data_IF_427040213713
#
_entry.id   IF_427040213713
#
_cell.length_a   1.000
_cell.length_b   1.000
_cell.length_c   1.000
_cell.angle_alpha   90.00
_cell.angle_beta   90.00
_cell.angle_gamma   90.00
#
_symmetry.space_group_name_H-M   'P 1'
#
loop_
_entity.id
_entity.type
_entity.pdbx_description
1 polymer ?
#
# COMPACT_ATOMS: atom_id res chain seq x y z
N UNK A 1 14.47 -48.04 66.67
CA UNK A 1 15.69 -48.21 65.46
C UNK A 1 15.79 -46.68 64.86
N UNK A 2 16.82 -46.19 64.84
CA UNK A 2 16.78 -45.48 64.03
C UNK A 2 17.31 -45.66 62.50
N UNK A 3 16.73 -45.57 61.64
CA UNK A 3 17.21 -46.16 60.33
C UNK A 3 18.52 -45.25 59.95
N UNK A 4 19.95 -45.53 59.74
CA UNK A 4 21.15 -45.08 59.61
C UNK A 4 20.96 -45.13 58.30
N UNK A 5 20.78 -44.43 57.19
CA UNK A 5 20.99 -44.02 55.63
C UNK A 5 22.21 -42.74 55.74
N UNK A 6 23.61 -43.15 55.12
CA UNK A 6 24.40 -42.49 54.95
C UNK A 6 24.22 -41.08 53.66
N UNK A 7 24.74 -40.63 53.95
CA UNK A 7 24.55 -39.27 52.78
C UNK A 7 25.39 -39.58 51.59
N UNK A 8 25.02 -40.87 51.30
CA UNK A 8 25.74 -40.68 49.56
C UNK A 8 24.92 -42.18 49.09
N UNK A 9 23.86 -42.81 49.66
CA UNK A 9 23.17 -43.62 48.94
C UNK A 9 22.48 -42.95 47.67
N UNK A 10 22.34 -43.33 46.74
CA UNK A 10 22.11 -43.52 45.27
C UNK A 10 20.69 -43.64 45.17
N UNK A 11 19.46 -42.57 44.86
CA UNK A 11 18.45 -42.61 45.24
C UNK A 11 17.77 -43.58 44.37
N UNK A 12 16.84 -44.45 44.68
CA UNK A 12 16.02 -45.57 44.11
C UNK A 12 15.58 -45.18 42.57
N UNK A 13 16.14 -46.05 42.11
CA UNK A 13 16.21 -45.95 40.17
C UNK A 13 14.39 -46.46 40.35
N UNK A 14 13.57 -44.79 40.08
CA UNK A 14 12.33 -45.10 39.42
C UNK A 14 11.87 -45.82 38.00
N UNK A 15 11.83 -47.65 38.36
CA UNK A 15 11.36 -48.05 37.12
C UNK A 15 9.94 -47.54 36.62
N UNK A 16 9.94 -46.71 35.82
CA UNK A 16 9.36 -46.21 34.89
C UNK A 16 9.10 -47.38 33.84
N UNK A 17 8.45 -48.23 34.07
CA UNK A 17 7.83 -49.51 33.62
C UNK A 17 6.26 -49.13 32.94
N UNK A 18 5.71 -48.06 32.49
CA UNK A 18 4.92 -47.92 32.03
C UNK A 18 5.56 -48.40 30.05
N UNK A 19 4.65 -49.35 29.57
CA UNK A 19 4.63 -49.20 27.97
C UNK A 19 4.35 -48.19 27.31
N UNK A 20 5.39 -47.67 26.77
CA UNK A 20 4.91 -46.37 26.01
C UNK A 20 3.94 -46.69 25.02
N UNK A 21 2.98 -46.28 25.45
CA UNK A 21 1.56 -45.50 24.49
C UNK A 21 1.76 -45.49 23.13
N UNK A 22 2.67 -45.00 23.07
CA UNK A 22 2.97 -44.61 21.85
C UNK A 22 3.46 -45.41 20.77
N UNK A 23 4.50 -46.59 21.24
CA UNK A 23 5.07 -47.65 20.35
C UNK A 23 3.73 -48.14 20.76
N UNK A 24 3.02 -48.29 21.18
CA UNK A 24 1.67 -49.16 21.11
C UNK A 24 0.70 -49.41 19.43
N UNK A 25 0.44 -47.13 19.90
CA UNK A 25 -0.28 -46.91 18.87
C UNK A 25 0.31 -47.05 17.55
N UNK A 26 1.57 -47.21 17.28
CA UNK A 26 2.76 -47.06 16.08
C UNK A 26 2.62 -48.44 16.07
N UNK A 27 2.75 -49.04 16.67
CA UNK A 27 2.54 -50.56 16.29
C UNK A 27 1.24 -51.05 15.64
N UNK A 28 0.20 -50.82 16.54
CA UNK A 28 -0.91 -50.98 15.98
C UNK A 28 -1.26 -50.43 14.46
N UNK A 29 -0.63 -49.25 14.13
CA UNK A 29 -1.44 -48.56 12.91
C UNK A 29 -0.06 -49.38 12.13
N UNK A 30 1.16 -49.52 11.99
CA UNK A 30 2.00 -50.31 11.47
C UNK A 30 1.21 -52.08 10.98
N UNK A 31 0.69 -52.48 12.49
CA UNK A 31 -0.43 -54.07 12.16
C UNK A 31 -1.35 -53.26 10.78
N UNK A 32 -2.13 -52.13 11.14
CA UNK A 32 -3.16 -51.76 10.33
C UNK A 32 -3.24 -51.32 9.23
N UNK A 33 -2.20 -51.18 9.09
CA UNK A 33 -1.62 -50.72 7.24
C UNK A 33 -0.91 -51.89 6.58
N UNK A 34 -0.26 -52.81 7.15
CA UNK A 34 0.09 -53.89 6.51
C UNK A 34 -1.25 -54.71 6.34
N UNK A 35 -2.01 -54.98 6.94
CA UNK A 35 -3.08 -55.81 6.80
C UNK A 35 -3.91 -54.55 5.32
N UNK A 36 -3.66 -53.22 5.55
CA UNK A 36 -4.80 -53.15 4.02
C UNK A 36 -4.10 -53.35 2.93
N UNK A 37 -2.55 -53.61 2.78
CA UNK A 37 -1.73 -53.58 2.08
C UNK A 37 -2.31 -54.99 1.59
N UNK A 38 -1.96 -56.21 2.48
CA UNK A 38 -2.27 -57.20 2.41
C UNK A 38 -3.61 -57.69 1.56
N UNK A 39 -4.57 -57.44 2.27
CA UNK A 39 -6.36 -57.18 1.88
C UNK A 39 -6.14 -56.80 -0.11
N UNK A 40 -5.31 -55.18 0.03
CA UNK A 40 -5.50 -54.97 -1.46
C UNK A 40 -4.70 -55.59 -2.52
N UNK A 41 -3.59 -57.08 -2.41
CA UNK A 41 -3.15 -57.30 -2.97
C UNK A 41 -3.46 -58.93 -2.92
N UNK A 42 -4.12 -59.25 -2.06
CA UNK A 42 -5.36 -60.13 -2.19
C UNK A 42 -6.44 -60.05 -3.30
N UNK A 43 -7.27 -58.57 -3.54
CA UNK A 43 -7.93 -58.40 -3.95
C UNK A 43 -7.88 -58.16 -5.34
N UNK A 44 -6.99 -57.56 -5.69
CA UNK A 44 -6.10 -57.03 -7.02
C UNK A 44 -4.85 -57.61 -7.38
N UNK A 45 -4.48 -58.69 -7.11
CA UNK A 45 -3.12 -59.37 -7.79
C UNK A 45 -2.22 -59.05 -9.29
N UNK A 46 -3.21 -57.98 -9.93
CA UNK A 46 -2.71 -57.81 -10.69
C UNK A 46 -1.68 -56.04 -11.14
N UNK A 47 -1.95 -55.81 -9.91
CA UNK A 47 -1.46 -54.16 -10.44
C UNK A 47 -0.17 -54.11 -9.16
N UNK A 48 0.18 -54.61 -8.91
CA UNK A 48 1.50 -55.07 -8.23
C UNK A 48 2.77 -55.93 -9.10
N UNK A 49 2.47 -56.10 -9.92
CA UNK A 49 3.35 -56.66 -11.24
C UNK A 49 3.63 -55.68 -12.05
N UNK A 50 3.20 -54.85 -12.33
CA UNK A 50 3.16 -53.54 -13.08
C UNK A 50 4.45 -52.46 -12.93
N UNK A 51 4.80 -52.00 -13.59
CA UNK A 51 6.10 -50.84 -12.64
C UNK A 51 5.32 -49.53 -11.74
N UNK A 52 4.40 -49.20 -12.96
CA UNK A 52 3.49 -48.12 -12.31
C UNK A 52 3.31 -48.56 -10.65
N UNK A 53 2.73 -49.53 -10.41
CA UNK A 53 2.01 -50.13 -8.94
C UNK A 53 3.38 -50.40 -8.16
N UNK A 54 4.26 -50.73 -8.47
CA UNK A 54 5.50 -50.60 -7.78
C UNK A 54 5.65 -49.57 -7.05
N UNK A 55 6.08 -48.24 -7.75
CA UNK A 55 6.00 -47.23 -7.61
C UNK A 55 4.43 -46.43 -6.86
N UNK A 56 3.38 -46.36 -7.02
CA UNK A 56 2.51 -46.38 -6.07
C UNK A 56 2.39 -46.79 -4.63
N UNK A 57 3.18 -47.82 -4.07
CA UNK A 57 3.37 -48.91 -3.22
C UNK A 57 4.35 -48.38 -2.45
N UNK A 58 5.53 -47.76 -3.19
CA UNK A 58 7.04 -47.32 -2.61
C UNK A 58 6.40 -45.45 -2.08
N UNK A 59 5.18 -44.90 -2.78
CA UNK A 59 5.23 -43.66 -2.77
C UNK A 59 4.28 -43.46 -1.43
N UNK A 60 3.09 -44.85 -1.14
CA UNK A 60 2.22 -45.22 -0.10
C UNK A 60 3.37 -44.99 1.56
N UNK A 61 4.00 -46.29 0.77
CA UNK A 61 4.97 -46.68 2.09
C UNK A 61 6.13 -45.90 2.92
N UNK A 62 6.21 -44.67 1.77
CA UNK A 62 7.26 -43.18 1.73
C UNK A 62 5.97 -42.26 2.62
N UNK A 63 4.85 -42.09 2.41
CA UNK A 63 3.98 -40.84 2.40
C UNK A 63 3.58 -41.56 4.58
N UNK A 64 3.59 -42.79 4.73
CA UNK A 64 2.93 -43.28 5.74
C UNK A 64 4.48 -43.28 6.92
N UNK A 65 5.60 -43.31 6.29
CA UNK A 65 7.01 -43.34 7.26
C UNK A 65 7.02 -42.03 7.76
N UNK A 66 6.71 -41.05 6.65
CA UNK A 66 6.63 -39.34 6.77
C UNK A 66 6.02 -39.16 8.11
N UNK A 67 4.04 -39.63 7.77
CA UNK A 67 3.44 -39.53 9.03
C UNK A 67 3.47 -40.20 9.66
N UNK A 68 3.86 -41.66 10.33
CA UNK A 68 5.13 -42.07 11.25
C UNK A 68 6.17 -41.64 11.94
N UNK A 69 6.54 -40.78 11.37
CA UNK A 69 7.82 -40.37 12.19
C UNK A 69 7.11 -38.76 13.23
N UNK A 70 6.42 -38.32 12.87
CA UNK A 70 5.69 -37.23 13.20
C UNK A 70 4.98 -37.84 14.89
N UNK A 71 4.62 -39.45 14.86
CA UNK A 71 4.11 -39.90 16.14
C UNK A 71 4.92 -40.21 16.98
N UNK A 72 6.51 -40.59 16.64
CA UNK A 72 7.28 -40.44 17.69
C UNK A 72 7.75 -39.64 17.80
N UNK A 73 7.29 -38.04 17.62
CA UNK A 73 8.11 -36.92 17.98
C UNK A 73 6.62 -36.23 19.18
N UNK A 74 5.32 -36.69 18.96
CA UNK A 74 4.37 -36.39 19.54
C UNK A 74 4.59 -36.60 21.61
N UNK A 75 5.54 -36.95 21.70
CA UNK A 75 5.51 -36.85 23.48
C UNK A 75 5.60 -35.93 24.09
N UNK A 76 5.34 -34.65 23.81
CA UNK A 76 5.54 -33.34 23.97
C UNK A 76 4.56 -31.83 23.41
N UNK A 77 3.81 -32.38 22.49
CA UNK A 77 3.04 -31.43 22.34
C UNK A 77 2.07 -30.53 23.55
N UNK A 78 2.37 -29.73 23.75
CA UNK A 78 2.12 -28.25 24.62
C UNK A 78 0.85 -28.00 23.76
N UNK A 79 -0.24 -28.48 24.20
CA UNK A 79 -1.71 -28.15 23.48
C UNK A 79 -1.68 -27.19 23.04
N UNK A 80 -1.36 -26.23 24.54
CA UNK A 80 -1.39 -24.23 24.82
C UNK A 80 -0.61 -23.68 23.60
N UNK A 81 0.41 -24.24 23.20
CA UNK A 81 1.38 -24.07 22.64
C UNK A 81 0.90 -23.78 21.31
N UNK A 82 0.35 -25.27 20.62
CA UNK A 82 0.00 -25.32 19.43
C UNK A 82 -1.37 -24.56 18.87
N UNK A 83 -2.37 -24.52 19.86
CA UNK A 83 -3.46 -23.10 20.16
C UNK A 83 -3.03 -22.16 20.16
N UNK A 84 -1.56 -21.57 20.88
CA UNK A 84 -1.31 -20.00 20.46
C UNK A 84 -0.67 -19.67 19.17
N UNK A 85 0.08 -20.62 18.55
CA UNK A 85 0.71 -20.75 17.54
C UNK A 85 -0.07 -20.68 16.22
N UNK A 86 -1.20 -21.65 16.43
CA UNK A 86 -2.28 -21.63 15.33
C UNK A 86 -3.27 -20.12 15.65
N UNK A 87 -3.70 -19.20 16.69
CA UNK A 87 -4.06 -18.39 17.24
C UNK A 87 -3.04 -17.32 16.43
N UNK A 88 -1.97 -17.29 16.40
CA UNK A 88 -0.79 -16.11 15.38
C UNK A 88 -0.89 -16.37 14.34
N UNK A 89 -0.79 -17.27 13.97
CA UNK A 89 -0.84 -17.83 12.48
C UNK A 89 -2.49 -17.30 11.58
N UNK A 90 -3.16 -17.64 12.17
CA UNK A 90 -4.49 -17.16 11.58
C UNK A 90 -5.02 -15.56 11.90
N UNK A 91 -4.22 -15.04 13.07
CA UNK A 91 -4.20 -13.66 13.58
C UNK A 91 -3.13 -12.90 11.85
N UNK A 92 -2.06 -13.31 11.66
CA UNK A 92 -0.82 -12.95 10.97
C UNK A 92 -1.57 -12.94 9.50
N UNK A 93 -2.58 -14.15 9.43
CA UNK A 93 -3.32 -14.32 8.06
C UNK A 93 -4.65 -13.41 8.09
N UNK A 94 -5.49 -13.18 9.05
CA UNK A 94 -6.20 -12.37 8.94
C UNK A 94 -5.78 -10.81 8.42
N UNK A 95 -4.80 -9.97 9.05
CA UNK A 95 -3.66 -9.40 9.12
C UNK A 95 -3.81 -9.25 7.69
N UNK A 96 -2.96 -9.96 6.93
CA UNK A 96 -2.39 -10.39 5.33
C UNK A 96 -3.66 -9.80 4.73
N UNK A 97 -5.00 -10.66 4.88
CA UNK A 97 -6.10 -10.15 3.84
C UNK A 97 -6.77 -9.04 4.41
N UNK A 98 -6.56 -8.24 5.47
CA UNK A 98 -6.82 -7.03 5.67
C UNK A 98 -6.04 -5.79 4.81
N UNK A 99 -4.77 -6.39 4.73
CA UNK A 99 -3.97 -5.51 4.22
C UNK A 99 -4.14 -5.46 2.71
N UNK A 100 -4.52 -6.86 1.92
CA UNK A 100 -4.48 -7.05 0.94
C UNK A 100 -5.85 -6.46 0.33
N UNK A 101 -6.95 -6.27 1.08
CA UNK A 101 -8.40 -5.88 1.09
C UNK A 101 -8.65 -4.74 0.89
N UNK A 102 -7.85 -4.14 1.72
CA UNK A 102 -7.65 -2.54 1.91
C UNK A 102 -6.49 -1.66 1.33
N UNK A 103 -5.70 -2.28 0.74
CA UNK A 103 -4.62 -2.12 0.00
C UNK A 103 -4.76 -0.80 -1.01
N UNK A 104 -5.63 -0.56 -1.53
CA UNK A 104 -5.84 0.62 -2.64
C UNK A 104 -6.29 1.94 -1.42
N UNK A 105 -7.21 1.39 -0.55
CA UNK A 105 -7.67 2.72 0.75
C UNK A 105 -6.49 3.40 1.44
N UNK A 106 -5.45 1.95 1.76
CA UNK A 106 -3.96 2.56 2.33
C UNK A 106 -2.81 3.20 1.42
N UNK A 107 -3.22 2.58 0.35
CA UNK A 107 -2.16 3.60 -0.42
C UNK A 107 -3.03 5.57 -0.78
N UNK A 108 -4.09 5.78 -1.23
CA UNK A 108 -4.73 6.48 -0.86
C UNK A 108 -4.66 7.24 0.16
N UNK A 109 -4.58 6.54 1.62
CA UNK A 109 -4.65 7.12 2.88
C UNK A 109 -3.03 8.06 3.24
N UNK A 110 -1.88 6.94 2.54
CA UNK A 110 -0.71 7.15 2.55
C UNK A 110 -0.60 8.47 1.55
N UNK A 111 -1.04 8.56 0.47
CA UNK A 111 -0.76 9.71 -0.48
C UNK A 111 -1.46 10.83 0.27
N UNK A 112 -2.24 10.97 1.25
CA UNK A 112 -3.44 12.17 2.21
C UNK A 112 -2.15 12.72 3.06
N UNK A 113 -0.95 11.93 3.57
CA UNK A 113 -0.39 11.96 4.65
C UNK A 113 0.87 12.76 4.58
N UNK A 114 1.28 12.53 3.15
CA UNK A 114 2.15 13.12 2.26
C UNK A 114 1.88 14.32 1.42
N UNK A 115 0.97 14.49 1.04
CA UNK A 115 -0.15 15.98 0.98
C UNK A 115 0.08 17.07 2.35
N UNK A 116 -0.27 16.35 3.31
CA UNK A 116 -0.50 16.84 4.33
C UNK A 116 0.97 17.66 5.18
N UNK A 117 2.12 16.94 4.53
CA UNK A 117 3.60 17.53 4.69
C UNK A 117 3.91 18.40 3.54
N UNK A 118 3.28 18.01 2.33
CA UNK A 118 3.84 19.12 1.00
C UNK A 118 1.91 19.33 0.33
N UNK A 119 1.38 20.58 1.26
CA UNK A 119 0.31 20.79 0.23
C UNK A 119 0.80 21.60 -0.84
N UNK A 120 -0.17 20.87 -1.96
CA UNK A 120 -0.83 21.80 -3.10
C UNK A 120 0.14 20.73 -4.37
N UNK A 121 0.60 19.60 -4.38
CA UNK A 121 0.30 18.49 -5.20
C UNK A 121 -0.62 18.01 -5.75
N UNK A 122 -1.04 18.04 -7.08
CA UNK A 122 -2.48 17.59 -7.65
C UNK A 122 -2.88 16.14 -7.44
N UNK A 123 -3.49 15.42 -6.36
CA UNK A 123 -4.01 14.46 -6.45
C UNK A 123 -5.34 13.93 -7.67
N UNK A 124 -4.36 13.04 -8.55
CA UNK A 124 -5.17 12.17 -9.78
C UNK A 124 -6.47 12.11 -9.10
N UNK A 125 -7.98 12.07 -9.16
CA UNK A 125 -9.21 11.10 -9.25
C UNK A 125 -8.63 9.90 -10.37
N UNK A 126 -9.07 9.00 -10.36
CA UNK A 126 -10.56 8.51 -11.21
C UNK A 126 -11.29 9.29 -12.35
N UNK A 127 -11.43 9.37 -13.67
CA UNK A 127 -11.85 10.43 -14.26
C UNK A 127 -11.69 11.97 -15.02
N UNK A 128 -10.24 12.22 -14.76
CA UNK A 128 -9.77 13.38 -15.13
C UNK A 128 -9.85 14.31 -13.78
N UNK A 129 -10.61 13.92 -13.20
CA UNK A 129 -11.00 15.14 -11.40
C UNK A 129 -8.85 15.46 -10.94
N UNK A 130 -9.17 16.66 -10.49
CA UNK A 130 -8.32 17.05 -9.21
C UNK A 130 -8.43 17.22 -8.77
N UNK A 131 -8.49 16.65 -7.45
CA UNK A 131 -8.65 16.93 -6.16
C UNK A 131 -6.95 18.09 -5.13
N UNK A 132 -7.14 19.23 -4.65
CA UNK A 132 -6.21 19.79 -3.75
C UNK A 132 -6.84 20.35 -2.56
N UNK A 133 -6.09 19.98 -1.71
CA UNK A 133 -5.94 19.78 -0.32
C UNK A 133 -5.65 21.50 0.28
N UNK A 134 -6.85 22.08 0.83
CA UNK A 134 -6.19 23.46 1.52
C UNK A 134 -5.04 23.74 2.05
N UNK A 135 -3.90 24.62 1.85
CA UNK A 135 -3.01 24.62 2.35
C UNK A 135 -2.92 25.67 3.74
N UNK A 136 -1.74 25.96 4.44
CA UNK A 136 -1.58 26.45 5.49
C UNK A 136 -1.81 28.11 5.63
N UNK A 137 -3.15 28.72 5.80
CA UNK A 137 -3.69 30.27 5.27
C UNK A 137 -4.55 30.43 5.04
N UNK A 138 -5.53 28.99 4.39
CA UNK A 138 -6.97 28.95 3.95
C UNK A 138 -7.14 29.37 2.71
N UNK A 139 -5.86 29.09 1.32
CA UNK A 139 -5.58 29.48 0.06
C UNK A 139 -5.45 27.88 -0.25
N UNK A 140 -5.70 27.68 -1.69
CA UNK A 140 -5.60 26.49 -2.04
C UNK A 140 -4.85 26.62 -3.50
N UNK A 141 -3.81 25.53 -3.05
CA UNK A 141 -2.57 25.58 -4.27
C UNK A 141 -2.68 24.39 -5.14
N UNK A 142 -1.89 24.47 -6.57
CA UNK A 142 -1.71 23.57 -7.31
C UNK A 142 -0.55 23.97 -7.97
N UNK A 143 -0.14 22.66 -7.79
CA UNK A 143 1.37 22.43 -8.43
C UNK A 143 0.85 22.17 -10.27
N UNK A 144 1.28 22.81 -11.13
CA UNK A 144 0.98 22.84 -12.36
C UNK A 144 2.79 22.90 -13.43
N UNK A 145 2.39 22.81 -14.76
CA UNK A 145 3.83 22.89 -15.46
C UNK A 145 3.06 24.04 -16.64
N UNK A 146 3.61 24.84 -16.84
CA UNK A 146 3.61 25.79 -17.31
C UNK A 146 5.05 25.62 -18.35
N UNK A 147 5.12 25.62 -19.67
CA UNK A 147 5.56 25.57 -20.79
C UNK A 147 6.77 23.89 -20.44
N UNK A 148 6.62 23.24 -19.89
CA UNK A 148 7.24 22.06 -19.00
C UNK A 148 7.54 22.31 -17.91
N UNK A 149 7.70 23.56 -17.61
CA UNK A 149 8.59 23.86 -16.19
C UNK A 149 7.61 23.84 -15.32
N UNK A 150 7.78 22.92 -13.84
CA UNK A 150 7.02 23.16 -12.64
C UNK A 150 6.72 24.46 -11.80
N UNK A 151 5.55 24.97 -11.45
CA UNK A 151 5.12 26.47 -11.07
C UNK A 151 4.05 25.38 -9.86
N UNK A 152 3.99 26.17 -8.98
CA UNK A 152 3.05 26.61 -7.98
C UNK A 152 1.93 27.38 -8.27
N UNK A 153 0.88 27.73 -8.51
CA UNK A 153 -0.24 28.45 -8.23
C UNK A 153 -1.74 28.33 -7.46
N UNK A 154 -1.69 29.64 -6.66
CA UNK A 154 -2.72 30.04 -6.08
C UNK A 154 -3.86 29.98 -6.76
N UNK A 155 -5.26 29.24 -6.50
CA UNK A 155 -6.05 29.39 -6.75
C UNK A 155 -6.74 30.54 -6.38
N UNK A 156 -7.47 31.70 -7.70
CA UNK A 156 -7.86 32.92 -6.73
C UNK A 156 -9.43 32.93 -7.98
N UNK A 157 -10.24 33.30 -6.90
CA UNK A 157 -11.20 33.63 -7.95
C UNK A 157 -11.35 34.79 -8.16
N UNK A 158 -10.74 35.82 -6.92
CA UNK A 158 -10.90 37.10 -7.26
C UNK A 158 -10.11 37.69 -8.20
N UNK A 159 -8.71 36.62 -9.21
CA UNK A 159 -8.45 37.38 -10.32
C UNK A 159 -9.41 37.08 -11.75
N UNK A 160 -8.77 37.83 -12.40
CA UNK A 160 -9.87 37.60 -13.67
C UNK A 160 -8.92 36.93 -14.96
N UNK A 161 -7.60 36.96 -14.59
CA UNK A 161 -6.56 36.32 -15.65
C UNK A 161 -6.03 35.42 -14.77
N UNK A 162 -5.13 34.12 -15.41
CA UNK A 162 -4.05 33.59 -15.52
C UNK A 162 -3.09 34.69 -14.90
N UNK A 163 -1.93 34.85 -13.76
CA UNK A 163 -1.57 35.75 -13.02
C UNK A 163 -0.06 35.24 -13.15
N UNK A 164 1.34 35.33 -13.97
CA UNK A 164 2.59 34.96 -13.37
C UNK A 164 3.22 36.09 -12.67
N UNK A 165 3.93 35.50 -11.72
CA UNK A 165 5.04 35.84 -10.79
C UNK A 165 5.62 36.48 -11.95
N UNK A 166 6.80 37.68 -11.82
CA UNK A 166 8.34 37.76 -12.14
C UNK A 166 9.02 36.73 -12.32
N UNK A 167 9.40 36.14 -10.89
CA UNK A 167 9.93 35.22 -10.42
C UNK A 167 9.33 33.57 -11.38
N UNK A 168 8.54 33.73 -11.49
CA UNK A 168 7.81 32.32 -12.53
C UNK A 168 8.25 32.70 -13.86
N UNK A 169 7.94 33.82 -14.46
CA UNK A 169 8.19 34.29 -15.71
C UNK A 169 9.69 34.22 -16.17
N UNK A 170 10.77 34.63 -15.39
CA UNK A 170 11.78 33.90 -15.25
C UNK A 170 12.29 32.32 -15.47
N UNK A 171 11.33 32.28 -14.44
CA UNK A 171 11.87 29.85 -14.26
C UNK A 171 11.32 29.51 -15.65
N UNK A 172 10.26 30.18 -16.73
CA UNK A 172 10.10 29.58 -17.91
C UNK A 172 10.76 30.33 -18.70
N UNK A 173 11.61 30.87 -18.92
CA UNK A 173 12.64 31.98 -19.78
C UNK A 173 12.26 32.85 -20.42
N UNK A 174 10.88 33.85 -19.37
CA UNK A 174 10.91 35.24 -20.11
C UNK A 174 11.50 36.05 -19.29
N UNK A 175 11.93 36.96 -19.98
CA UNK A 175 12.40 38.45 -19.13
C UNK A 175 12.09 39.21 -19.36
N UNK A 176 11.34 39.49 -17.79
CA UNK A 176 9.90 40.48 -17.32
C UNK A 176 10.40 42.15 -18.11
N UNK A 177 11.62 42.14 -17.93
CA UNK A 177 12.15 43.40 -18.35
C UNK A 177 12.10 43.95 -19.69
N UNK A 178 11.90 42.88 -20.73
CA UNK A 178 11.91 43.24 -22.14
C UNK A 178 10.26 43.30 -22.31
N UNK A 179 9.07 43.02 -21.29
CA UNK A 179 8.26 43.31 -21.48
C UNK A 179 7.51 44.54 -21.88
N UNK A 180 5.70 44.50 -22.38
CA UNK A 180 5.34 45.90 -22.27
C UNK A 180 3.75 45.96 -21.40
N UNK A 181 4.10 46.27 -20.48
CA UNK A 181 3.02 46.58 -19.05
C UNK A 181 1.55 47.03 -19.48
N UNK A 182 0.99 47.00 -20.40
CA UNK A 182 -0.52 47.22 -21.46
C UNK A 182 -1.34 46.88 -20.49
N UNK A 183 -1.79 46.21 -19.71
CA UNK A 183 -2.93 45.90 -18.54
C UNK A 183 -2.60 46.75 -17.39
N UNK A 184 -3.73 46.96 -16.93
CA UNK A 184 -4.26 47.57 -15.83
C UNK A 184 -5.16 46.54 -15.39
N UNK A 185 -4.66 46.13 -13.28
CA UNK A 185 -5.34 45.63 -12.85
C UNK A 185 -6.11 46.64 -11.58
N UNK A 186 -7.17 46.13 -11.16
CA UNK A 186 -7.28 46.87 -9.84
C UNK A 186 -6.85 45.67 -8.87
N UNK A 187 -6.32 45.54 -7.90
CA UNK A 187 -6.12 44.88 -7.12
C UNK A 187 -6.09 45.26 -5.47
N UNK A 188 -6.19 44.61 -4.34
CA UNK A 188 -6.26 45.11 -2.96
C UNK A 188 -5.19 46.18 -2.53
N UNK A 189 -4.53 45.81 -3.17
CA UNK A 189 -2.98 47.10 -2.70
C UNK A 189 -3.12 48.17 -3.75
N UNK A 190 -4.28 48.52 -4.78
CA UNK A 190 -3.84 49.83 -5.42
C UNK A 190 -4.36 49.19 -6.70
N UNK A 191 -3.75 49.90 -7.71
CA UNK A 191 -3.85 49.47 -9.31
C UNK A 191 -2.41 48.73 -9.65
N UNK A 192 -2.31 47.63 -9.81
CA UNK A 192 -1.27 47.05 -10.47
C UNK A 192 -1.76 46.56 -12.30
N UNK A 193 -0.18 46.42 -12.43
CA UNK A 193 0.17 46.32 -14.08
C UNK A 193 0.49 44.96 -14.63
N UNK A 194 0.07 44.71 -15.58
CA UNK A 194 0.15 43.48 -16.49
C UNK A 194 0.79 43.57 -17.90
N UNK A 195 1.92 42.71 -18.02
CA UNK A 195 1.94 42.40 -19.49
C UNK A 195 1.46 41.03 -19.88
N UNK A 196 0.72 41.23 -21.10
CA UNK A 196 -0.24 40.14 -21.75
C UNK A 196 1.08 39.06 -22.52
N UNK A 197 0.36 37.37 -22.19
CA UNK A 197 1.97 36.83 -22.95
C UNK A 197 1.12 35.32 -23.26
N UNK A 198 1.37 34.86 -24.03
CA UNK A 198 0.89 32.91 -24.11
C UNK A 198 1.71 31.98 -23.95
N UNK A 199 1.37 31.36 -23.08
CA UNK A 199 1.72 30.24 -22.99
C UNK A 199 1.80 29.40 -23.99
N UNK A 200 2.95 28.12 -24.49
CA UNK A 200 2.86 27.40 -25.49
C UNK A 200 1.60 25.64 -24.72
N UNK A 201 1.98 25.73 -23.44
CA UNK A 201 1.16 24.90 -22.35
C UNK A 201 0.64 24.94 -20.89
N UNK A 202 0.02 25.06 -20.04
CA UNK A 202 -0.49 24.98 -18.98
C UNK A 202 -0.93 23.57 -18.31
N UNK A 203 -0.72 22.97 -17.63
CA UNK A 203 -1.08 21.49 -17.43
C UNK A 203 -1.23 21.74 -15.77
N UNK A 204 -2.36 21.51 -15.01
CA UNK A 204 -2.86 20.72 -13.56
C UNK A 204 -2.88 19.34 -13.45
N UNK A 205 -2.38 18.66 -13.14
CA UNK A 205 -2.40 17.10 -13.09
C UNK A 205 -2.69 16.66 -14.46
N UNK A 206 -4.09 16.06 -14.74
CA UNK A 206 -4.41 15.63 -16.26
C UNK A 206 -4.88 16.61 -17.28
N UNK A 207 -5.04 17.74 -16.42
CA UNK A 207 -5.45 18.88 -17.04
C UNK A 207 -4.78 20.02 -17.66
N UNK A 208 -5.34 19.44 -19.08
CA UNK A 208 -3.78 20.29 -19.63
C UNK A 208 -4.94 21.37 -20.55
N UNK A 209 -4.42 22.47 -21.25
CA UNK A 209 -4.86 23.52 -22.54
C UNK A 209 -3.18 24.01 -23.07
N UNK A 210 -3.48 24.42 -23.81
CA UNK A 210 -2.43 25.01 -24.94
C UNK A 210 -2.85 26.33 -25.52
N UNK A 211 -2.17 27.13 -25.70
CA UNK A 211 -1.84 28.55 -26.22
C UNK A 211 -2.84 29.12 -25.10
N UNK A 212 -2.63 29.18 -23.48
CA UNK A 212 -2.96 29.99 -22.60
C UNK A 212 -2.53 31.17 -22.61
N UNK A 213 -3.82 32.29 -22.43
CA UNK A 213 -3.30 34.00 -22.67
C UNK A 213 -3.32 33.89 -20.89
N UNK A 214 -1.98 34.72 -20.57
CA UNK A 214 -1.54 34.68 -19.10
C UNK A 214 -1.54 36.54 -19.42
N UNK A 215 -1.29 36.99 -18.19
CA UNK A 215 -0.93 37.58 -17.62
C UNK A 215 0.60 37.71 -16.54
N UNK A 216 1.63 38.74 -17.32
CA UNK A 216 2.59 38.72 -15.75
C UNK A 216 3.13 40.11 -15.23
N UNK A 217 2.60 39.74 -13.91
CA UNK A 217 2.70 41.13 -13.01
C UNK A 217 4.43 42.36 -13.30
N UNK A 218 4.06 43.07 -13.08
CA UNK A 218 5.31 44.09 -12.90
C UNK A 218 5.89 44.46 -11.53
N UNK A 219 4.89 44.00 -10.33
CA UNK A 219 5.29 43.81 -9.03
C UNK A 219 5.40 42.63 -8.93
N UNK A 220 6.86 42.11 -7.85
CA UNK A 220 6.83 41.31 -6.98
C UNK A 220 5.80 40.60 -6.58
N UNK A 221 5.66 39.21 -6.33
CA UNK A 221 4.51 38.71 -5.63
C UNK A 221 4.79 37.36 -5.21
N UNK A 222 4.37 36.76 -4.17
CA UNK A 222 4.98 35.59 -3.85
C UNK A 222 4.32 34.05 -4.47
N UNK A 223 3.34 34.09 -5.26
CA UNK A 223 2.84 33.41 -5.92
C UNK A 223 2.07 33.59 -7.09
N UNK A 224 2.17 32.60 -8.12
CA UNK A 224 1.14 32.85 -9.65
C UNK A 224 0.04 32.79 -9.24
N UNK A 225 -0.81 33.17 -10.13
CA UNK A 225 -2.50 32.89 -9.87
C UNK A 225 -3.30 32.07 -10.62
N UNK A 226 -4.00 31.33 -10.50
CA UNK A 226 -4.78 30.94 -11.43
C UNK A 226 -5.99 31.69 -11.07
N UNK A 227 -6.35 32.41 -12.00
CA UNK A 227 -7.55 33.13 -12.34
C UNK A 227 -9.22 32.34 -12.90
N UNK A 228 -10.18 33.28 -12.72
CA UNK A 228 -11.10 33.11 -13.96
C UNK A 228 -11.72 32.37 -14.92
N UNK A 229 -10.56 33.09 -15.40
CA UNK A 229 -10.47 33.12 -17.16
C UNK A 229 -9.41 31.15 -17.15
N UNK A 230 -8.81 30.44 -16.69
CA UNK A 230 -8.45 29.21 -15.66
C UNK A 230 -10.18 28.43 -15.59
N UNK A 231 -10.33 29.25 -14.60
CA UNK A 231 -11.72 28.05 -13.79
C UNK A 231 -12.76 27.95 -14.68
N UNK A 232 -13.08 29.15 -15.22
CA UNK A 232 -14.66 28.73 -16.20
C UNK A 232 -13.85 28.02 -17.87
N UNK A 233 -12.65 27.36 -17.61
CA UNK A 233 -12.32 26.02 -18.77
C UNK A 233 -12.73 24.71 -17.88
N UNK A 234 -13.08 24.24 -16.63
CA UNK A 234 -13.33 23.60 -16.45
C UNK A 234 -14.75 23.12 -16.62
N UNK A 235 -15.07 21.77 -16.35
CA UNK A 235 -16.91 21.44 -16.66
C UNK A 235 -17.19 21.77 -15.13
N UNK A 236 -16.50 21.54 -14.04
CA UNK A 236 -16.69 21.89 -12.83
C UNK A 236 -15.50 22.40 -11.81
N UNK A 237 -16.05 23.13 -11.08
CA UNK A 237 -15.10 23.34 -9.79
C UNK A 237 -15.91 23.69 -8.53
N UNK A 238 -15.29 22.64 -7.64
CA UNK A 238 -16.06 22.81 -6.35
C UNK A 238 -15.61 22.85 -5.00
N UNK A 239 -16.36 23.18 -4.00
CA UNK A 239 -15.28 23.88 -2.89
C UNK A 239 -16.02 22.51 -1.54
N UNK A 240 -15.21 21.53 -1.35
CA UNK A 240 -15.96 21.05 -0.08
C UNK A 240 -14.97 20.93 0.98
N UNK A 241 -15.23 21.75 2.17
CA UNK A 241 -14.63 22.00 3.56
C UNK A 241 -13.40 22.23 3.21
N UNK A 242 -12.09 21.69 3.35
CA UNK A 242 -10.97 21.73 3.45
C UNK A 242 -10.13 20.95 1.32
N UNK A 243 -11.45 21.24 0.73
CA UNK A 243 -10.96 20.11 -0.81
C UNK A 243 -11.45 20.74 -1.48
N UNK A 244 -10.89 21.18 -2.80
CA UNK A 244 -11.56 22.20 -3.92
C UNK A 244 -10.82 20.69 -5.12
N UNK A 245 -12.31 20.55 -5.68
CA UNK A 245 -12.13 19.60 -6.88
C UNK A 245 -12.04 20.19 -8.26
N UNK A 246 -11.14 20.02 -8.98
CA UNK A 246 -11.81 20.53 -10.44
C UNK A 246 -11.55 19.67 -11.24
N UNK A 247 -12.49 19.61 -12.27
CA UNK A 247 -13.15 18.54 -13.79
C UNK A 247 -12.66 19.10 -14.50
N UNK A 248 -12.24 18.19 -15.74
CA UNK A 248 -12.52 19.09 -17.29
C UNK A 248 -13.68 18.62 -17.64
#
# INVERSE_FOLDING_TARGET
MSDNRGPWEPPPERRRSGFPIGVVLWLALMAAVGIGIWLLADRFPGRLSSDDGQVDLVRLLSILALISSGLLFARRINFSEMARNIALWTGAAAVLVLIYTYQEELLLMAGRVQTELLPGEPVDGADGTVSLTQGRGGHFFATGKANGTSLQFMIDTGATDIVLSPADARRIGIDPASLRYTRIYQTANGTGRGAPYRLATLSIGPIQYRDVRVSINEAEMNNSLLGMSFLRRLSAFEIHGRKLILRK
#
